data_IF_923424053487
#
_entry.id   IF_923424053487
#
_cell.length_a   1.000
_cell.length_b   1.000
_cell.length_c   1.000
_cell.angle_alpha   90.00
_cell.angle_beta   90.00
_cell.angle_gamma   90.00
#
_symmetry.space_group_name_H-M   'P 1'
#
loop_
_entity.id
_entity.type
_entity.pdbx_description
1 polymer ?
#
# COMPACT_ATOMS: atom_id res chain seq x y z
N UNK A 1 -6.38 0.71 20.38
CA UNK A 1 -6.73 -1.08 20.82
C UNK A 1 -5.87 -2.32 20.50
N UNK A 2 -5.30 -2.17 19.57
CA UNK A 2 -4.32 -3.37 19.24
C UNK A 2 -2.64 -3.31 19.78
N UNK A 3 -2.17 -2.19 20.21
CA UNK A 3 -0.67 -1.81 20.73
C UNK A 3 -0.42 -2.95 21.40
N UNK A 4 -1.12 -3.16 22.21
CA UNK A 4 -0.61 -4.65 23.40
C UNK A 4 -0.94 -6.29 22.99
N UNK A 5 -1.34 -6.18 21.76
CA UNK A 5 -1.89 -7.80 21.20
C UNK A 5 -0.77 -7.97 20.12
N UNK A 6 0.22 -7.54 20.18
CA UNK A 6 1.20 -8.22 18.88
C UNK A 6 1.59 -8.03 17.97
N UNK A 7 -0.02 -7.22 17.90
CA UNK A 7 -0.34 -6.97 15.96
C UNK A 7 0.53 -5.69 15.29
N UNK A 8 1.08 -6.30 14.24
CA UNK A 8 1.87 -4.93 13.58
C UNK A 8 0.50 -4.66 12.15
N UNK A 9 0.88 -3.40 11.60
CA UNK A 9 0.26 -3.03 10.68
C UNK A 9 0.79 -2.58 9.41
N UNK A 10 0.83 -2.63 8.65
CA UNK A 10 1.99 -2.39 7.39
C UNK A 10 1.00 -2.08 6.15
N UNK A 11 1.68 -1.40 5.17
CA UNK A 11 1.25 -1.07 3.81
C UNK A 11 2.27 -0.81 2.72
N UNK A 12 2.07 -0.79 1.55
CA UNK A 12 2.37 -0.97 0.24
C UNK A 12 1.99 -0.67 -0.58
N UNK A 13 3.31 -0.04 -1.75
CA UNK A 13 2.97 -0.15 -2.67
C UNK A 13 3.12 -0.60 -3.70
N UNK A 14 2.53 -1.43 -4.47
CA UNK A 14 3.19 -2.67 -5.85
C UNK A 14 3.71 -1.69 -6.95
N UNK A 15 4.03 -0.86 -7.26
CA UNK A 15 4.03 -0.18 -8.34
C UNK A 15 3.21 -0.45 -9.39
N UNK A 16 3.13 -0.13 -10.84
CA UNK A 16 2.53 -0.33 -11.77
C UNK A 16 2.40 -1.82 -12.56
N UNK A 17 1.52 -2.49 -12.09
CA UNK A 17 2.18 -3.82 -12.36
C UNK A 17 1.22 -4.24 -12.82
N UNK A 18 1.55 -4.94 -14.08
CA UNK A 18 0.25 -5.84 -15.40
C UNK A 18 -0.81 -6.88 -14.22
N UNK A 19 -1.90 -6.49 -14.05
CA UNK A 19 -3.18 -6.79 -13.69
C UNK A 19 -3.77 -6.88 -14.01
N UNK A 20 -5.03 -7.98 -14.59
CA UNK A 20 -6.61 -7.90 -15.07
C UNK A 20 -7.15 -6.46 -14.75
N UNK A 21 -6.95 -5.90 -13.22
CA UNK A 21 -7.87 -4.60 -12.72
C UNK A 21 -6.86 -3.36 -13.18
N UNK A 22 -6.14 -3.18 -13.65
CA UNK A 22 -5.40 -2.09 -14.12
C UNK A 22 -5.96 -1.98 -15.94
N UNK A 23 -5.24 -3.09 -16.30
CA UNK A 23 -5.78 -3.68 -17.78
C UNK A 23 -7.21 -2.82 -17.77
N UNK A 24 -8.01 -3.52 -17.30
CA UNK A 24 -9.87 -2.91 -17.22
C UNK A 24 -9.82 -1.83 -17.05
N UNK A 25 -9.40 -0.88 -15.71
CA UNK A 25 -9.85 -0.16 -15.34
C UNK A 25 -9.13 1.28 -16.03
N UNK A 26 -8.08 0.84 -16.63
CA UNK A 26 -7.10 1.63 -17.57
C UNK A 26 -6.49 1.56 -18.63
N UNK A 27 -6.80 1.06 -19.19
CA UNK A 27 -6.76 0.26 -20.90
C UNK A 27 -5.84 1.38 -22.02
N UNK A 28 -6.04 2.84 -21.97
CA UNK A 28 -4.94 3.49 -22.49
C UNK A 28 -3.71 3.46 -22.05
N UNK A 29 -3.63 3.28 -20.43
CA UNK A 29 -2.38 3.52 -19.51
C UNK A 29 -1.63 2.14 -19.69
N UNK A 30 -2.35 1.24 -19.59
CA UNK A 30 -2.12 -0.04 -19.98
C UNK A 30 -1.31 -0.27 -21.10
N UNK A 31 -1.53 -0.06 -22.38
CA UNK A 31 -1.35 -0.18 -23.60
C UNK A 31 -0.31 0.84 -23.52
N UNK A 32 -0.04 2.10 -23.19
CA UNK A 32 1.01 2.85 -22.79
C UNK A 32 2.67 2.29 -22.44
N UNK A 33 2.18 1.69 -21.66
CA UNK A 33 3.26 1.17 -20.48
C UNK A 33 3.66 -0.64 -20.93
N UNK A 34 2.72 -1.32 -22.42
CA UNK A 34 2.64 -2.75 -22.17
C UNK A 34 4.17 -2.92 -22.21
N UNK A 35 4.50 -4.07 -21.59
CA UNK A 35 5.94 -4.24 -21.63
C UNK A 35 6.80 -3.44 -20.77
N UNK A 36 6.37 -2.55 -19.86
CA UNK A 36 7.10 -1.75 -18.89
C UNK A 36 6.39 -1.81 -17.84
N UNK A 37 5.66 -2.59 -17.73
CA UNK A 37 4.85 -3.02 -16.65
C UNK A 37 5.34 -4.36 -15.31
N UNK A 38 5.55 -3.71 -14.35
CA UNK A 38 5.85 -4.95 -13.48
C UNK A 38 5.10 -6.16 -13.70
N UNK A 39 5.41 -7.14 -12.92
CA UNK A 39 4.93 -8.47 -13.36
C UNK A 39 3.92 -8.46 -12.25
N UNK A 40 2.81 -9.58 -12.02
CA UNK A 40 2.34 -9.47 -10.87
C UNK A 40 2.89 -10.30 -10.24
N UNK A 41 3.58 -10.94 -9.64
CA UNK A 41 5.14 -11.31 -9.33
C UNK A 41 5.57 -10.59 -8.20
N UNK A 42 6.06 -9.60 -9.15
CA UNK A 42 7.26 -8.64 -8.99
C UNK A 42 6.07 -7.25 -8.17
N UNK A 43 4.85 -7.46 -8.29
CA UNK A 43 4.13 -6.32 -7.96
C UNK A 43 3.33 -7.33 -5.93
N UNK A 44 3.25 -8.49 -6.29
CA UNK A 44 2.87 -9.01 -5.20
C UNK A 44 4.39 -9.58 -3.85
N UNK A 45 5.74 -8.74 -4.26
CA UNK A 45 6.75 -8.99 -4.06
C UNK A 45 6.94 -8.51 -2.73
N UNK A 46 6.77 -7.29 -2.58
CA UNK A 46 6.70 -6.31 -1.03
C UNK A 46 5.61 -7.26 -0.08
N UNK A 47 4.70 -7.36 -0.27
CA UNK A 47 3.35 -7.88 0.22
C UNK A 47 4.01 -9.14 0.83
N UNK A 48 4.67 -10.39 -0.01
CA UNK A 48 5.21 -11.39 0.64
C UNK A 48 5.97 -11.46 1.65
N UNK A 49 7.16 -10.38 1.10
CA UNK A 49 8.04 -10.46 1.76
C UNK A 49 7.69 -9.88 3.28
N UNK A 50 6.78 -8.83 3.79
CA UNK A 50 6.08 -7.96 5.03
C UNK A 50 5.55 -9.23 5.67
N UNK A 51 4.77 -9.87 4.68
CA UNK A 51 4.19 -11.55 6.06
C UNK A 51 5.29 -12.34 6.16
N UNK A 52 6.24 -12.35 5.84
CA UNK A 52 7.62 -13.41 6.10
C UNK A 52 8.30 -12.37 7.60
N UNK A 53 8.59 -11.35 7.31
CA UNK A 53 9.31 -10.61 8.38
C UNK A 53 9.22 -10.54 9.88
N UNK A 54 9.95 -10.71 10.68
CA UNK A 54 9.76 -10.43 12.24
C UNK A 54 9.27 -8.93 12.74
N UNK A 55 8.44 -8.59 13.11
CA UNK A 55 8.02 -7.78 13.74
C UNK A 55 8.93 -6.56 13.92
N UNK A 56 10.13 -7.26 14.73
CA UNK A 56 10.66 -5.84 15.37
C UNK A 56 11.64 -5.94 14.19
N UNK A 57 11.13 -5.78 13.24
CA UNK A 57 12.31 -5.39 12.35
C UNK A 57 11.68 -4.71 10.96
N UNK A 58 10.18 -4.35 11.60
CA UNK A 58 8.91 -3.47 10.89
C UNK A 58 8.60 -2.29 11.43
N UNK A 59 8.29 -1.18 10.79
CA UNK A 59 7.54 -0.10 11.64
C UNK A 59 6.05 -0.22 11.22
N UNK A 60 5.21 -0.50 12.47
CA UNK A 60 3.79 -0.62 12.54
C UNK A 60 3.25 0.94 12.04
N UNK A 61 2.40 1.20 10.85
CA UNK A 61 2.24 2.23 10.28
C UNK A 61 3.06 2.80 9.09
N UNK A 62 4.23 1.72 9.14
CA UNK A 62 4.93 2.00 7.52
C UNK A 62 4.11 1.82 6.63
N UNK A 63 5.08 2.44 5.80
CA UNK A 63 4.20 2.64 4.36
C UNK A 63 6.06 1.65 3.56
N UNK A 64 5.78 0.86 2.76
CA UNK A 64 6.59 0.19 2.03
C UNK A 64 6.51 0.10 0.07
N UNK A 65 8.27 -0.03 0.28
CA UNK A 65 7.99 -0.02 -1.33
C UNK A 65 9.59 -0.82 -1.53
N UNK A 66 9.30 -1.40 -2.60
CA UNK A 66 10.38 -2.94 -2.89
C UNK A 66 11.32 -3.26 -2.16
N UNK A 67 10.46 -3.42 -0.67
CA UNK A 67 10.93 -4.26 0.61
C UNK A 67 11.72 -3.27 1.11
N UNK A 68 11.67 -2.11 1.45
CA UNK A 68 11.81 -0.83 1.99
C UNK A 68 11.07 0.11 2.65
N UNK A 69 10.73 0.88 3.65
CA UNK A 69 10.40 1.88 4.21
C UNK A 69 10.41 2.92 3.04
N UNK A 70 9.46 3.49 2.99
CA UNK A 70 9.12 4.58 1.94
C UNK A 70 8.28 5.89 2.85
N UNK A 71 8.74 6.84 2.17
CA UNK A 71 7.96 8.32 2.89
C UNK A 71 6.29 8.11 1.74
N UNK A 72 5.48 8.34 2.83
CA UNK A 72 4.10 8.24 3.07
C UNK A 72 3.86 9.46 2.00
N UNK A 73 4.15 10.66 1.80
CA UNK A 73 3.89 11.87 1.16
C UNK A 73 4.98 12.27 0.23
N UNK A 74 4.53 12.11 -1.39
CA UNK A 74 5.58 12.81 -2.49
C UNK A 74 5.82 14.40 -2.02
N UNK A 75 7.03 14.25 -1.73
CA UNK A 75 7.30 16.30 -2.31
C UNK A 75 6.64 16.53 -3.00
N UNK A 76 5.85 18.08 -2.69
CA UNK A 76 5.30 18.56 -3.77
C UNK A 76 3.88 18.37 -4.51
N UNK A 77 3.68 17.02 -4.04
CA UNK A 77 1.98 15.83 -4.07
C UNK A 77 0.72 17.02 -3.60
N UNK A 78 0.94 17.86 -2.85
CA UNK A 78 0.19 18.53 -2.07
C UNK A 78 -0.60 18.01 -1.24
N UNK A 79 -0.10 16.54 -0.97
CA UNK A 79 -0.80 15.45 0.43
C UNK A 79 -0.13 16.26 1.68
N UNK A 80 -1.84 16.04 2.62
CA UNK A 80 -0.92 16.43 3.83
C UNK A 80 -1.57 15.29 4.95
N UNK A 81 -0.78 15.00 5.99
CA UNK A 81 -1.19 13.97 7.25
C UNK A 81 -2.48 15.01 7.73
N UNK A 82 -3.35 14.40 7.67
CA UNK A 82 -4.43 14.85 8.93
C UNK A 82 -4.96 13.84 10.02
N UNK A 83 -4.49 13.40 11.44
CA UNK A 83 -4.24 12.54 12.13
C UNK A 83 -5.89 13.21 12.88
N UNK A 84 -6.02 14.53 12.82
CA UNK A 84 -7.60 14.69 13.18
C UNK A 84 -8.85 14.46 12.36
N UNK A 85 -9.09 13.77 11.62
CA UNK A 85 -10.05 13.14 10.74
C UNK A 85 -10.17 11.56 10.96
N UNK A 86 -9.02 10.87 11.66
CA UNK A 86 -8.54 9.21 11.61
C UNK A 86 -9.92 8.48 12.36
N UNK A 87 -9.94 9.13 13.77
CA UNK A 87 -10.90 8.80 14.57
C UNK A 87 -12.38 8.86 14.18
N UNK A 88 -12.51 10.14 13.82
CA UNK A 88 -13.98 10.32 13.26
C UNK A 88 -14.17 9.13 12.24
N UNK A 89 -13.26 8.51 11.12
CA UNK A 89 -13.76 8.04 9.96
C UNK A 89 -13.78 6.90 10.69
N UNK A 90 -12.84 6.38 11.81
CA UNK A 90 -12.86 5.23 12.61
C UNK A 90 -14.19 4.77 13.23
N UNK A 91 -14.61 5.97 13.86
CA UNK A 91 -16.24 5.87 14.20
C UNK A 91 -17.41 5.46 13.73
N UNK A 92 -17.37 6.18 12.52
CA UNK A 92 -18.09 5.61 11.14
C UNK A 92 -18.55 4.52 10.34
N UNK A 93 -17.02 3.46 11.01
CA UNK A 93 -16.77 2.20 10.31
C UNK A 93 -17.65 1.14 11.17
N UNK A 94 -18.70 0.59 10.33
CA UNK A 94 -19.23 -0.64 11.72
C UNK A 94 -18.51 -1.75 11.65
N UNK A 95 -18.75 -1.52 13.36
CA UNK A 95 -17.52 -2.22 13.65
C UNK A 95 -17.27 -4.03 13.80
N UNK A 96 -16.64 -4.29 12.62
CA UNK A 96 -16.50 -5.97 12.40
C UNK A 96 -15.81 -6.51 13.63
N UNK A 97 -16.26 -7.78 14.37
CA UNK A 97 -15.72 -8.20 15.82
C UNK A 97 -14.92 -9.11 15.31
N UNK A 98 -13.85 -9.06 14.43
CA UNK A 98 -13.01 -10.52 13.45
C UNK A 98 -11.37 -9.78 13.65
N UNK A 99 -11.12 -10.85 14.77
CA UNK A 99 -9.31 -10.09 15.09
C UNK A 99 -8.74 -10.62 13.70
N UNK A 100 -8.79 -10.48 12.21
CA UNK A 100 -7.66 -10.94 11.56
C UNK A 100 -6.84 -9.71 11.41
N UNK A 101 -5.54 -10.43 10.98
CA UNK A 101 -4.48 -9.47 10.40
C UNK A 101 -4.90 -9.18 9.31
N UNK A 102 -5.07 -7.49 9.14
CA UNK A 102 -5.47 -6.81 7.54
C UNK A 102 -3.89 -5.75 7.17
N UNK A 103 -3.37 -7.17 6.22
CA UNK A 103 -2.73 -6.08 5.47
C UNK A 103 -3.43 -5.64 4.62
N UNK A 104 -3.26 -4.21 4.56
CA UNK A 104 -3.95 -3.51 3.61
C UNK A 104 -2.93 -2.70 2.48
N UNK A 105 -3.07 -3.24 1.29
CA UNK A 105 -3.13 -2.63 0.49
C UNK A 105 -3.71 -1.66 -0.06
N UNK A 106 -2.85 -0.62 -0.30
CA UNK A 106 -3.41 0.88 -0.48
C UNK A 106 -2.85 1.40 -1.63
N UNK A 107 -4.09 1.15 -2.89
CA UNK A 107 -3.45 1.66 -4.18
C UNK A 107 -3.66 3.45 -3.97
N UNK A 108 -2.49 4.34 -3.73
CA UNK A 108 -2.24 5.69 -3.89
C UNK A 108 -1.83 5.81 -5.38
N UNK A 109 -3.27 6.20 -6.02
CA UNK A 109 -3.18 6.83 -7.21
C UNK A 109 -2.45 8.33 -7.21
N UNK A 110 -1.28 8.14 -7.45
CA UNK A 110 -0.03 9.07 -7.64
C UNK A 110 0.44 8.99 -9.63
N UNK A 111 -0.32 9.75 -10.34
CA UNK A 111 0.68 9.90 -11.72
C UNK A 111 1.94 10.14 -11.75
N UNK A 112 2.86 9.63 -11.08
CA UNK A 112 4.30 9.22 -11.61
C UNK A 112 4.49 8.25 -12.14
N UNK A 113 5.28 8.64 -12.91
CA UNK A 113 6.34 7.75 -13.81
C UNK A 113 7.37 7.08 -12.59
N UNK A 114 8.02 8.07 -11.84
CA UNK A 114 8.74 7.47 -10.59
C UNK A 114 8.71 6.28 -10.29
N UNK A 115 7.51 5.62 -9.72
CA UNK A 115 7.04 4.30 -9.62
C UNK A 115 6.81 3.07 -10.63
N UNK A 116 6.73 3.36 -12.09
CA UNK A 116 7.08 2.79 -13.58
C UNK A 116 8.04 1.98 -13.55
N UNK A 117 9.21 2.42 -13.07
CA UNK A 117 11.18 2.38 -13.19
C UNK A 117 11.76 1.60 -12.12
#
# INVERSE_FOLDING_TARGET
>A
MYKNKGIGFYSMHPGWAETPGVAKSLPDFNKWLSGKLRTSEEGADTVIWLALQPKEKLVSGGFYFDRAEAPKHLKFAATRQSHAIIDSIVDTLPHRKDNQLYVIMLFHMCIGLEWAL
#
